data_IF_121173545561
#
_entry.id   IF_121173545561
#
_cell.length_a   1.000
_cell.length_b   1.000
_cell.length_c   1.000
_cell.angle_alpha   90.00
_cell.angle_beta   90.00
_cell.angle_gamma   90.00
#
_symmetry.space_group_name_H-M   'P 1'
#
loop_
_entity.id
_entity.type
_entity.pdbx_description
1 polymer ?
#
# COMPACT_ATOMS: atom_id res chain seq x y z
N UNK A 1 21.13 -10.19 0.35
CA UNK A 1 20.67 -10.19 -1.32
C UNK A 1 21.06 -9.37 -2.21
N UNK A 2 21.44 -10.35 -3.31
CA UNK A 2 21.95 -8.88 -4.38
C UNK A 2 21.31 -8.32 -4.83
N UNK A 3 21.64 -6.88 -5.41
CA UNK A 3 20.86 -5.52 -5.59
C UNK A 3 19.87 -6.12 -7.22
N UNK A 4 20.63 -7.16 -7.75
CA UNK A 4 20.04 -8.04 -8.84
C UNK A 4 19.06 -8.62 -8.49
N UNK A 5 18.60 -9.27 -7.57
CA UNK A 5 17.18 -9.84 -7.74
C UNK A 5 16.46 -9.06 -7.73
N UNK A 6 16.16 -7.96 -6.40
CA UNK A 6 15.09 -6.78 -6.73
C UNK A 6 15.20 -6.60 -7.76
N UNK A 7 15.96 -5.81 -8.39
CA UNK A 7 16.12 -4.77 -9.88
C UNK A 7 15.24 -5.83 -10.73
N UNK A 8 15.25 -7.44 -10.68
CA UNK A 8 14.82 -8.46 -11.46
C UNK A 8 12.83 -8.42 -11.37
N UNK A 9 13.01 -8.49 -9.58
CA UNK A 9 11.46 -8.11 -9.10
C UNK A 9 11.31 -7.18 -9.67
N UNK A 10 10.87 -6.04 -9.43
CA UNK A 10 10.67 -5.01 -10.13
C UNK A 10 10.41 -4.70 -11.88
N UNK A 11 11.45 -4.68 -12.11
CA UNK A 11 11.12 -5.15 -13.44
C UNK A 11 10.62 -6.00 -14.28
N UNK A 12 10.13 -7.41 -13.35
CA UNK A 12 9.30 -8.30 -14.04
C UNK A 12 7.54 -8.00 -13.33
N UNK A 13 7.50 -7.28 -12.02
CA UNK A 13 6.36 -6.32 -11.90
C UNK A 13 6.02 -5.30 -13.00
N UNK A 14 7.03 -4.34 -13.35
CA UNK A 14 6.29 -2.95 -14.68
C UNK A 14 6.23 -3.57 -15.65
N UNK A 15 7.54 -4.61 -16.30
CA UNK A 15 7.42 -4.78 -17.58
C UNK A 15 6.62 -6.14 -18.23
N UNK A 16 6.36 -7.39 -17.68
CA UNK A 16 5.92 -8.24 -17.65
C UNK A 16 4.28 -8.17 -16.90
N UNK A 17 4.31 -8.88 -16.05
CA UNK A 17 2.79 -8.89 -15.55
C UNK A 17 3.06 -9.06 -13.69
N UNK A 18 2.11 -8.62 -13.23
CA UNK A 18 2.20 -9.06 -11.43
C UNK A 18 1.78 -10.56 -11.40
N UNK A 19 1.74 -11.73 -12.20
CA UNK A 19 2.19 -13.07 -11.66
C UNK A 19 3.56 -13.19 -11.79
N UNK A 20 4.13 -13.07 -13.01
CA UNK A 20 5.65 -13.37 -13.37
C UNK A 20 6.53 -12.79 -11.77
N UNK A 21 6.02 -11.18 -11.74
CA UNK A 21 6.88 -10.40 -10.39
C UNK A 21 6.58 -10.69 -9.12
N UNK A 22 5.50 -10.88 -8.90
CA UNK A 22 5.45 -12.13 -7.28
C UNK A 22 5.50 -13.45 -7.58
N UNK A 23 5.69 -14.21 -8.17
CA UNK A 23 6.17 -15.83 -8.46
C UNK A 23 7.76 -15.56 -7.94
N UNK A 24 8.35 -14.65 -8.33
CA UNK A 24 10.07 -14.32 -8.39
C UNK A 24 9.94 -13.34 -7.16
N UNK A 25 9.47 -12.82 -6.28
CA UNK A 25 9.48 -11.92 -5.41
C UNK A 25 9.40 -13.24 -4.46
N UNK A 26 8.19 -13.78 -4.33
CA UNK A 26 8.40 -15.34 -3.36
C UNK A 26 9.40 -15.93 -3.57
N UNK A 27 9.89 -16.11 -4.27
CA UNK A 27 11.92 -16.83 -4.16
C UNK A 27 12.58 -16.16 -3.38
N UNK A 28 12.31 -15.16 -2.84
CA UNK A 28 13.22 -14.14 -2.20
C UNK A 28 13.19 -13.90 -0.84
N UNK A 29 11.71 -15.01 -0.22
CA UNK A 29 11.49 -15.06 0.92
C UNK A 29 12.36 -15.74 2.03
N UNK A 30 13.21 -17.27 1.65
CA UNK A 30 13.86 -17.24 2.23
C UNK A 30 15.29 -16.64 2.78
N UNK A 31 15.73 -16.02 1.79
CA UNK A 31 16.95 -14.77 1.76
C UNK A 31 16.74 -13.56 2.66
N UNK A 32 15.23 -13.15 3.31
CA UNK A 32 15.00 -12.48 3.64
C UNK A 32 14.73 -12.72 5.34
N UNK A 33 14.08 -14.16 5.40
CA UNK A 33 14.45 -14.77 6.55
C UNK A 33 15.64 -14.93 7.44
N UNK A 34 16.88 -15.53 6.25
CA UNK A 34 18.24 -15.84 6.81
C UNK A 34 18.50 -14.14 7.35
N UNK A 35 18.56 -13.34 6.85
CA UNK A 35 18.90 -12.24 6.73
C UNK A 35 18.24 -11.21 8.22
N UNK A 36 17.26 -11.47 8.03
CA UNK A 36 16.25 -11.23 9.35
C UNK A 36 16.67 -11.96 10.85
N UNK A 37 17.13 -13.28 10.85
CA UNK A 37 17.75 -14.28 11.65
C UNK A 37 18.98 -14.05 12.24
N UNK A 38 19.80 -13.66 11.34
CA UNK A 38 21.36 -13.08 11.64
C UNK A 38 21.25 -12.20 12.62
N UNK A 39 20.20 -10.94 12.54
CA UNK A 39 20.03 -9.63 13.05
C UNK A 39 19.20 -9.97 14.29
N UNK A 40 19.20 -10.02 15.53
CA UNK A 40 18.56 -10.02 16.34
C UNK A 40 17.83 -8.76 17.16
N UNK A 41 18.19 -7.60 16.46
CA UNK A 41 17.91 -6.58 16.37
C UNK A 41 16.48 -6.20 16.29
N UNK A 42 16.15 -7.20 15.06
CA UNK A 42 15.24 -7.22 14.00
C UNK A 42 13.95 -8.32 15.02
N UNK A 43 14.44 -8.71 15.55
CA UNK A 43 13.57 -9.71 16.19
C UNK A 43 12.55 -9.32 17.68
N UNK A 44 11.71 -9.49 17.99
CA UNK A 44 10.80 -9.48 18.96
C UNK A 44 10.51 -10.28 19.71
N UNK A 45 10.69 -10.72 20.98
CA UNK A 45 9.98 -11.83 21.70
C UNK A 45 8.41 -11.68 22.17
N UNK A 46 7.20 -12.51 21.65
CA UNK A 46 6.15 -12.47 22.08
C UNK A 46 5.50 -12.93 23.21
N UNK A 47 4.41 -13.31 23.76
CA UNK A 47 4.53 -13.62 25.00
C UNK A 47 4.46 -15.03 25.42
N UNK A 48 4.21 -15.59 23.95
CA UNK A 48 4.62 -16.97 24.22
C UNK A 48 6.18 -17.59 24.13
N UNK A 49 6.80 -17.17 23.94
CA UNK A 49 8.38 -17.09 24.17
C UNK A 49 8.56 -17.05 22.84
N UNK A 50 7.91 -17.13 21.57
CA UNK A 50 8.56 -17.14 19.98
C UNK A 50 9.34 -15.64 19.54
N UNK A 51 10.03 -16.31 18.64
CA UNK A 51 10.83 -14.79 18.28
C UNK A 51 9.47 -13.97 16.21
N UNK A 52 9.57 -13.00 16.48
CA UNK A 52 9.15 -12.40 15.79
C UNK A 52 9.98 -11.43 14.72
N UNK A 53 9.83 -10.99 13.38
CA UNK A 53 9.92 -10.17 12.87
C UNK A 53 9.32 -8.81 13.02
N UNK A 54 10.38 -7.78 13.86
CA UNK A 54 9.51 -6.73 13.85
C UNK A 54 8.80 -5.69 13.10
N UNK A 55 8.21 -5.53 12.32
CA UNK A 55 8.14 -4.13 11.12
C UNK A 55 8.36 -3.11 11.02
N UNK A 56 8.17 -2.11 12.32
CA UNK A 56 8.57 -0.99 12.71
C UNK A 56 10.24 -1.16 12.36
N UNK A 57 11.13 -2.43 13.12
CA UNK A 57 12.27 -2.15 13.00
C UNK A 57 12.96 -2.46 11.81
N UNK A 58 12.24 -3.63 10.96
CA UNK A 58 12.45 -3.48 9.98
C UNK A 58 12.66 -2.76 8.56
N UNK A 59 11.83 -1.35 8.88
CA UNK A 59 11.63 -0.59 8.45
C UNK A 59 12.83 0.81 8.66
N UNK A 60 13.22 0.14 10.12
CA UNK A 60 14.25 1.19 10.69
C UNK A 60 15.83 0.88 10.09
N UNK A 61 15.85 -0.25 9.60
CA UNK A 61 16.78 -0.92 9.38
C UNK A 61 17.82 -0.59 8.38
N UNK A 62 18.77 -0.17 8.31
CA UNK A 62 19.96 0.12 7.22
C UNK A 62 20.27 -0.76 6.28
N UNK A 63 19.78 -2.49 6.44
CA UNK A 63 19.75 -3.29 5.36
C UNK A 63 18.83 -2.77 4.35
N UNK A 64 19.13 -2.78 3.18
CA UNK A 64 18.39 -1.74 2.22
C UNK A 64 17.14 -3.26 1.50
N UNK A 65 18.11 -4.27 1.34
CA UNK A 65 17.26 -5.60 1.06
C UNK A 65 16.56 -5.90 2.09
N UNK A 66 16.03 -5.72 3.64
CA UNK A 66 15.23 -6.07 4.46
C UNK A 66 14.47 -5.56 4.34
N UNK A 67 14.28 -4.12 4.00
CA UNK A 67 13.66 -2.39 4.00
C UNK A 67 12.55 -3.06 2.56
N UNK A 68 13.35 -3.35 1.65
CA UNK A 68 12.61 -3.09 0.37
C UNK A 68 11.67 -4.37 0.21
N UNK A 69 12.43 -5.58 0.74
CA UNK A 69 11.30 -6.78 1.02
C UNK A 69 10.05 -6.34 2.10
N UNK A 70 10.24 -5.87 3.04
CA UNK A 70 8.97 -5.44 3.51
C UNK A 70 7.88 -4.83 2.90
N UNK A 71 8.53 -3.38 2.47
CA UNK A 71 7.77 -2.86 1.56
C UNK A 71 7.12 -2.99 0.54
N UNK A 72 7.70 -4.47 -0.22
CA UNK A 72 7.36 -5.44 -1.23
C UNK A 72 6.14 -6.05 -0.86
N UNK A 73 6.39 -6.57 0.39
CA UNK A 73 5.16 -7.47 0.70
C UNK A 73 4.50 -7.13 1.11
N UNK A 74 4.56 -5.64 1.95
CA UNK A 74 2.71 -4.86 2.26
C UNK A 74 2.47 -4.38 1.29
N UNK A 75 3.38 -4.28 -0.11
CA UNK A 75 2.29 -3.51 -0.38
C UNK A 75 1.65 -4.61 -2.00
N UNK A 76 2.61 -5.65 -1.70
CA UNK A 76 1.76 -7.13 -2.78
C UNK A 76 0.31 -7.38 -1.75
N UNK A 77 0.48 -7.39 -0.90
CA UNK A 77 -0.49 -7.81 -0.02
C UNK A 77 -1.67 -7.37 -0.39
N UNK A 78 -1.49 -5.60 0.50
CA UNK A 78 -2.70 -4.40 -0.37
C UNK A 78 -3.04 -4.77 -1.19
N UNK A 79 -2.04 -4.32 -2.41
CA UNK A 79 -2.83 -3.95 -3.50
C UNK A 79 -3.02 -5.26 -4.34
N UNK A 80 -2.47 -6.28 -4.17
CA UNK A 80 -3.17 -8.09 -5.02
C UNK A 80 -4.19 -8.44 -4.00
N UNK A 81 -4.12 -8.15 -2.49
CA UNK A 81 -4.99 -9.21 -1.74
C UNK A 81 -4.37 -10.33 -1.69
N UNK A 82 -3.24 -10.62 -1.43
CA UNK A 82 -2.37 -12.01 -1.16
C UNK A 82 -2.37 -11.57 0.23
N UNK A 83 -2.08 -13.25 0.75
CA UNK A 83 -1.25 -12.95 2.15
C UNK A 83 -0.08 -12.54 2.08
N UNK A 84 0.73 -11.50 3.17
CA UNK A 84 2.03 -11.57 3.75
C UNK A 84 2.72 -12.59 3.67
N UNK A 85 4.33 -12.05 3.03
CA UNK A 85 5.05 -13.46 2.87
C UNK A 85 5.71 -13.94 3.80
N UNK A 86 5.93 -12.83 4.88
CA UNK A 86 6.21 -12.99 6.39
C UNK A 86 5.01 -12.77 7.46
N UNK A 87 5.51 -13.05 8.54
CA UNK A 87 5.01 -12.80 9.93
C UNK A 87 5.54 -11.62 10.27
N UNK A 88 4.99 -10.90 10.84
CA UNK A 88 5.20 -9.23 10.89
C UNK A 88 4.83 -9.35 12.75
N UNK A 89 5.41 -8.88 13.69
CA UNK A 89 4.76 -8.13 14.63
C UNK A 89 4.72 -6.75 14.77
N UNK A 90 4.96 -5.56 15.87
CA UNK A 90 4.14 -4.44 15.49
C UNK A 90 4.39 -3.75 16.88
N UNK A 91 4.97 -4.55 18.03
CA UNK A 91 4.71 -4.10 19.34
C UNK A 91 5.84 -2.58 19.71
N UNK A 92 6.39 -2.01 18.47
CA UNK A 92 7.46 -0.88 18.65
C UNK A 92 6.59 0.61 17.75
N UNK A 93 6.61 1.09 18.72
CA UNK A 93 6.92 2.70 17.53
C UNK A 93 7.82 2.52 16.29
N UNK A 94 7.51 3.48 15.34
CA UNK A 94 8.19 3.73 14.37
C UNK A 94 9.03 4.92 14.83
N UNK A 95 10.21 5.37 15.15
CA UNK A 95 10.77 6.10 15.33
C UNK A 95 10.73 7.36 14.25
N UNK A 96 9.69 8.21 13.72
CA UNK A 96 9.71 8.63 12.44
C UNK A 96 10.90 9.67 12.11
N UNK A 97 11.63 10.33 13.28
CA UNK A 97 13.20 11.09 13.26
C UNK A 97 14.16 10.25 12.70
N UNK A 98 14.08 9.07 12.76
CA UNK A 98 15.30 8.20 12.03
C UNK A 98 14.85 7.75 10.78
N UNK A 99 14.48 7.78 10.22
CA UNK A 99 13.64 7.09 9.17
C UNK A 99 14.09 8.74 7.93
N UNK A 100 15.38 8.95 7.53
CA UNK A 100 15.03 9.45 6.10
C UNK A 100 14.33 8.80 5.58
N UNK A 101 13.87 9.90 4.78
CA UNK A 101 12.29 10.40 3.91
C UNK A 101 12.87 9.22 2.76
N UNK A 102 12.12 7.64 2.80
CA UNK A 102 12.59 6.83 1.42
C UNK A 102 10.78 6.96 1.35
N UNK A 103 11.29 8.26 -0.21
CA UNK A 103 10.49 8.39 -0.61
C UNK A 103 9.57 7.29 -1.51
N UNK A 104 10.48 6.13 -1.56
CA UNK A 104 9.60 4.81 -1.56
C UNK A 104 8.10 4.94 -2.14
N UNK A 105 7.59 5.00 -2.89
CA UNK A 105 5.78 5.18 -3.15
C UNK A 105 5.23 5.96 -2.91
N UNK A 106 5.68 7.42 -1.99
CA UNK A 106 5.38 8.47 -1.63
C UNK A 106 4.19 8.10 -0.15
N UNK A 107 4.54 6.69 0.28
CA UNK A 107 4.26 6.42 1.83
C UNK A 107 4.33 6.86 2.67
N UNK A 108 4.06 8.10 3.73
CA UNK A 108 4.43 7.90 5.27
C UNK A 108 4.86 6.66 5.91
N UNK A 109 6.04 6.21 6.51
CA UNK A 109 6.23 5.02 7.10
C UNK A 109 5.32 4.46 8.14
N UNK A 110 4.49 5.20 9.06
CA UNK A 110 3.75 4.78 10.07
C UNK A 110 2.38 4.67 9.32
N UNK A 111 1.96 4.88 7.94
CA UNK A 111 0.95 4.06 7.57
C UNK A 111 1.29 3.18 7.04
N UNK A 112 2.30 3.03 6.47
CA UNK A 112 2.47 1.43 5.80
C UNK A 112 2.91 0.06 6.62
N UNK A 113 3.20 1.09 8.14
CA UNK A 113 2.98 -0.15 9.65
C UNK A 113 1.42 -0.69 9.53
N UNK A 114 0.10 0.48 9.41
CA UNK A 114 -0.82 0.24 9.74
C UNK A 114 -1.10 -0.92 8.25
N UNK A 115 -1.12 -0.91 6.93
CA UNK A 115 -1.40 -1.22 5.87
C UNK A 115 -0.72 -2.88 6.13
N UNK A 116 0.37 -2.67 6.93
CA UNK A 116 0.98 -4.28 7.26
C UNK A 116 0.05 -4.87 8.23
N UNK A 117 -0.62 -4.41 9.05
CA UNK A 117 -1.04 -4.38 10.04
C UNK A 117 -2.81 -5.21 9.90
N UNK A 118 -3.40 -4.38 8.87
CA UNK A 118 -4.13 -4.36 7.90
C UNK A 118 -4.52 -5.84 7.54
N UNK A 119 -3.00 -5.93 6.76
CA UNK A 119 -2.27 -7.69 5.85
C UNK A 119 -2.38 -8.56 6.82
N UNK A 120 -1.67 -8.47 7.97
CA UNK A 120 -1.48 -9.79 8.75
C UNK A 120 -3.01 -10.39 9.16
N UNK A 121 -3.83 -9.07 9.54
CA UNK A 121 -5.00 -9.04 10.32
C UNK A 121 -6.06 -9.82 9.46
N UNK A 122 -6.03 -9.70 8.03
CA UNK A 122 -7.02 -10.36 6.73
C UNK A 122 -6.39 -11.83 6.37
N UNK A 123 -4.89 -12.03 6.82
CA UNK A 123 -4.79 -13.45 6.46
C UNK A 123 -4.89 -13.68 7.39
N UNK A 124 -5.52 -13.56 8.98
CA UNK A 124 -5.34 -14.26 10.13
C UNK A 124 -4.13 -14.74 10.77
N UNK A 125 -3.58 -13.37 10.91
CA UNK A 125 -2.15 -13.82 11.59
C UNK A 125 -2.55 -14.31 13.06
N UNK A 126 -1.16 -14.91 13.75
CA UNK A 126 -1.26 -15.38 15.05
C UNK A 126 -1.15 -14.41 16.02
N UNK A 127 -0.42 -13.30 15.92
CA UNK A 127 0.05 -12.00 16.35
C UNK A 127 -0.96 -11.27 16.77
N UNK A 128 -0.76 -10.55 18.09
CA UNK A 128 -1.36 -9.64 18.74
C UNK A 128 -1.45 -8.25 18.02
N UNK A 129 -3.00 -7.79 17.31
CA UNK A 129 -2.77 -6.69 16.49
C UNK A 129 -3.99 -5.84 17.28
N UNK A 130 -3.70 -4.48 16.61
CA UNK A 130 -4.79 -3.47 17.51
C UNK A 130 -6.29 -3.49 16.52
N UNK A 131 -6.98 -3.23 17.47
CA UNK A 131 -8.58 -3.27 16.82
C UNK A 131 -8.30 -2.41 16.11
N UNK A 132 -9.57 -2.46 14.98
CA UNK A 132 -9.72 -1.47 13.80
C UNK A 132 -10.05 0.00 14.31
N UNK A 133 -10.60 0.37 15.46
CA UNK A 133 -10.96 1.38 15.92
C UNK A 133 -9.74 1.96 16.51
N UNK A 134 -8.54 1.20 17.31
CA UNK A 134 -7.24 1.81 17.17
C UNK A 134 -6.86 2.44 16.02
N UNK A 135 -6.66 1.18 14.85
CA UNK A 135 -6.01 2.04 13.36
C UNK A 135 -6.43 2.75 12.94
N UNK A 136 -8.26 2.71 13.31
CA UNK A 136 -8.98 4.31 12.37
C UNK A 136 -8.67 5.53 13.42
N UNK A 137 -8.18 5.40 14.67
CA UNK A 137 -7.82 6.32 15.23
C UNK A 137 -6.30 6.68 14.88
N UNK A 138 -5.54 5.78 15.13
CA UNK A 138 -4.29 6.34 14.47
C UNK A 138 -4.13 7.17 13.02
N UNK A 139 -4.76 6.50 12.41
CA UNK A 139 -5.00 7.19 10.81
C UNK A 139 -5.49 8.48 10.82
N UNK A 140 -6.34 8.77 11.57
CA UNK A 140 -6.88 10.01 12.25
C UNK A 140 -6.64 10.97 12.37
N UNK A 141 -5.18 10.65 13.57
CA UNK A 141 -4.78 11.66 14.05
C UNK A 141 -3.02 11.90 13.77
N UNK A 142 -2.65 11.11 12.88
CA UNK A 142 -1.74 11.06 11.93
C UNK A 142 -2.00 12.25 11.73
N UNK A 143 -1.06 12.90 11.34
CA UNK A 143 -0.28 14.40 10.83
C UNK A 143 0.77 14.47 10.13
N UNK A 144 1.08 15.13 8.87
CA UNK A 144 1.65 15.30 8.13
C UNK A 144 3.36 15.88 8.55
N UNK A 145 4.25 15.26 8.66
CA UNK A 145 5.73 15.63 9.54
C UNK A 145 6.01 17.43 8.84
N UNK A 146 6.03 18.45 10.00
CA UNK A 146 6.61 19.71 9.49
C UNK A 146 7.79 19.75 8.79
N UNK A 147 8.69 19.02 8.76
CA UNK A 147 10.35 19.00 8.32
C UNK A 147 10.14 19.07 6.90
N UNK A 148 8.87 18.76 6.41
CA UNK A 148 8.69 18.48 4.68
C UNK A 148 8.92 19.75 4.02
N UNK A 149 8.63 20.80 5.15
CA UNK A 149 8.24 22.24 4.28
C UNK A 149 9.25 23.36 4.16
N UNK A 150 10.43 22.84 5.04
CA UNK A 150 11.44 23.78 5.05
C UNK A 150 12.72 23.19 4.09
N UNK A 151 12.64 22.57 3.23
CA UNK A 151 13.22 21.74 2.16
C UNK A 151 13.66 23.36 1.23
N UNK A 152 14.22 24.30 1.62
CA UNK A 152 14.26 25.74 0.90
C UNK A 152 14.74 25.48 -0.56
N UNK A 153 15.01 24.43 -0.83
CA UNK A 153 15.34 24.06 -2.55
C UNK A 153 14.16 23.28 -3.49
N UNK A 154 13.48 23.10 -2.86
CA UNK A 154 12.01 21.88 -3.44
C UNK A 154 11.63 23.14 -3.65
N UNK A 155 10.70 23.77 -5.45
CA UNK A 155 9.70 24.40 -5.68
C UNK A 155 8.96 24.16 -4.81
N UNK A 156 7.66 25.00 -4.97
CA UNK A 156 6.91 25.03 -3.38
C UNK A 156 5.78 24.05 -3.94
N UNK A 157 5.73 23.94 -5.22
CA UNK A 157 4.50 23.09 -5.80
C UNK A 157 4.47 21.57 -5.84
N UNK A 158 6.05 21.43 -5.94
CA UNK A 158 6.33 20.07 -5.26
C UNK A 158 6.03 19.56 -4.25
N UNK A 159 5.85 20.28 -3.28
CA UNK A 159 5.57 20.42 -1.96
C UNK A 159 4.39 20.07 -1.46
N UNK A 160 3.40 20.77 -2.41
CA UNK A 160 2.12 21.03 -2.03
C UNK A 160 1.63 20.04 -2.82
N UNK A 161 2.23 19.58 -3.78
CA UNK A 161 1.51 18.04 -4.54
C UNK A 161 2.60 16.86 -3.71
N UNK A 162 3.40 16.93 -2.92
CA UNK A 162 3.75 16.11 -2.05
C UNK A 162 2.83 15.69 -1.03
N UNK A 163 2.21 16.47 -0.08
CA UNK A 163 1.61 16.51 1.15
C UNK A 163 0.10 16.44 0.45
N UNK A 164 -0.38 16.32 -0.20
CA UNK A 164 -1.22 15.86 -1.35
C UNK A 164 -1.25 14.71 -1.59
N UNK A 165 0.00 13.76 -1.88
CA UNK A 165 0.18 12.45 -1.82
C UNK A 165 -0.45 11.61 -0.45
N UNK A 166 0.71 12.11 0.45
CA UNK A 166 0.59 11.74 1.61
C UNK A 166 -0.49 12.06 2.42
N UNK A 167 -1.28 12.88 2.10
CA UNK A 167 -2.46 13.08 3.13
C UNK A 167 -4.18 11.90 2.46
N UNK A 168 -3.59 11.95 0.55
CA UNK A 168 -4.09 11.08 0.31
C UNK A 168 -3.75 9.08 0.62
N UNK A 169 -2.78 9.16 0.98
CA UNK A 169 -2.82 8.03 2.21
C UNK A 169 -3.20 7.92 3.56
N UNK A 170 -3.53 9.07 3.88
CA UNK A 170 -4.30 8.68 4.84
C UNK A 170 -5.60 8.20 4.53
N UNK A 171 -6.23 8.34 3.19
CA UNK A 171 -7.62 8.33 2.97
C UNK A 171 -7.60 6.96 2.17
N UNK A 172 -6.22 6.41 1.37
CA UNK A 172 -6.66 5.02 1.08
C UNK A 172 -6.58 4.01 2.60
N UNK A 173 -6.35 4.55 3.35
CA UNK A 173 -5.82 3.69 4.29
C UNK A 173 -7.13 3.89 5.64
N UNK A 174 -7.91 4.48 5.34
CA UNK A 174 -9.44 4.63 5.86
C UNK A 174 -10.23 4.01 5.16
N UNK A 175 -10.29 3.96 3.77
CA UNK A 175 -10.99 2.92 3.05
C UNK A 175 -10.05 1.35 3.34
N UNK A 176 -8.75 0.83 3.45
CA UNK A 176 -8.96 -0.36 4.12
C UNK A 176 -8.82 -0.64 4.88
N UNK A 177 -8.97 0.08 6.34
CA UNK A 177 -9.63 -0.10 7.77
C UNK A 177 -11.25 -0.74 7.43
N UNK A 178 -12.29 0.34 6.55
CA UNK A 178 -13.13 -0.16 6.91
C UNK A 178 -13.72 -1.14 6.02
N UNK A 179 -13.48 -0.92 4.40
CA UNK A 179 -13.56 -2.00 3.98
C UNK A 179 -12.93 -3.48 3.81
N UNK A 180 -12.07 -3.32 4.43
CA UNK A 180 -11.35 -4.58 3.88
C UNK A 180 -10.76 -5.44 5.86
N UNK A 181 -11.30 -4.49 6.98
CA UNK A 181 -11.24 -5.07 7.93
C UNK A 181 -12.35 -4.96 8.90
N UNK A 182 -13.30 -3.74 8.76
CA UNK A 182 -14.89 -3.66 9.15
C UNK A 182 -15.63 -4.45 8.33
N UNK A 183 -15.28 -4.82 7.04
CA UNK A 183 -16.34 -5.37 6.39
C UNK A 183 -17.02 -4.62 5.66
N UNK A 184 -17.43 -3.37 5.79
CA UNK A 184 -18.68 -2.03 5.09
C UNK A 184 -18.29 -2.37 3.57
N UNK A 185 -19.29 -2.08 2.75
CA UNK A 185 -19.05 -2.06 1.32
C UNK A 185 -19.05 -0.17 0.80
N UNK A 186 -18.29 -0.70 -0.31
CA UNK A 186 -18.35 0.69 -1.03
C UNK A 186 -19.56 1.86 -0.86
N UNK A 187 -20.96 1.66 -0.26
CA UNK A 187 -21.80 2.42 0.01
C UNK A 187 -21.48 3.23 1.52
N UNK A 188 -20.71 2.51 1.91
CA UNK A 188 -20.63 3.20 3.79
C UNK A 188 -19.78 4.60 3.28
N UNK A 189 -20.41 5.71 4.29
CA UNK A 189 -20.26 7.04 3.76
C UNK A 189 -19.11 7.31 4.23
N UNK A 190 -18.30 7.28 5.25
CA UNK A 190 -17.00 7.43 5.53
C UNK A 190 -16.15 6.62 4.16
N UNK A 191 -16.55 5.85 3.22
CA UNK A 191 -15.29 5.42 2.63
C UNK A 191 -15.78 6.18 1.22
N UNK A 192 -16.95 6.88 1.14
CA UNK A 192 -17.48 7.31 -0.22
C UNK A 192 -16.67 9.01 0.46
N UNK A 193 -16.32 9.25 1.68
CA UNK A 193 -16.15 10.73 2.74
C UNK A 193 -14.56 10.44 2.04
N UNK A 194 -14.05 9.50 2.36
CA UNK A 194 -12.30 9.50 1.69
C UNK A 194 -12.21 9.23 -0.18
N UNK A 195 -12.97 8.44 -0.70
CA UNK A 195 -12.92 8.35 -2.26
C UNK A 195 -13.06 9.90 -2.50
N UNK A 196 -13.96 11.21 -1.84
CA UNK A 196 -13.66 12.25 -2.32
C UNK A 196 -13.35 13.17 -1.99
N UNK A 197 -12.33 12.91 -0.84
CA UNK A 197 -10.69 13.48 -1.02
C UNK A 197 -10.23 12.98 -1.11
N UNK A 198 -9.50 12.07 -2.22
CA UNK A 198 -8.98 11.08 -3.05
C UNK A 198 -8.72 12.26 -4.19
N UNK A 199 -10.24 12.35 -4.84
CA UNK A 199 -10.26 12.93 -5.86
C UNK A 199 -10.01 14.34 -5.82
N UNK A 200 -10.25 14.96 -4.54
CA UNK A 200 -9.87 16.45 -4.75
C UNK A 200 -8.48 16.70 -4.77
N UNK A 201 -7.36 15.69 -4.09
CA UNK A 201 -5.99 15.81 -3.82
C UNK A 201 -5.47 15.36 -4.91
N UNK A 202 -6.39 14.62 -6.00
CA UNK A 202 -5.59 14.07 -7.57
C UNK A 202 -5.81 15.52 -7.78
N UNK A 203 -6.84 16.65 -7.83
CA UNK A 203 -6.88 17.32 -8.66
C UNK A 203 -5.79 18.21 -8.52
N UNK A 204 -4.95 18.80 -6.88
CA UNK A 204 -3.92 19.11 -6.62
C UNK A 204 -2.58 18.50 -6.87
N UNK A 205 -2.49 17.37 -6.96
CA UNK A 205 -1.15 16.87 -7.66
C UNK A 205 -0.91 17.01 -9.47
N UNK A 206 -2.36 17.18 -9.93
CA UNK A 206 -2.58 17.35 -11.36
C UNK A 206 -1.79 16.44 -12.09
N UNK A 207 -0.72 17.33 -13.43
CA UNK A 207 -0.34 16.41 -14.29
C UNK A 207 1.36 16.32 -13.50
N UNK A 208 1.44 16.73 -12.21
CA UNK A 208 2.96 16.75 -11.87
C UNK A 208 3.72 15.32 -11.65
N UNK A 209 4.78 15.55 -12.15
CA UNK A 209 5.32 13.87 -11.84
C UNK A 209 5.57 12.93 -10.45
N UNK A 210 5.05 14.08 -9.63
CA UNK A 210 4.44 13.34 -8.58
C UNK A 210 3.44 12.29 -8.72
N UNK A 211 2.57 12.71 -9.49
CA UNK A 211 0.86 11.68 -9.54
C UNK A 211 1.72 10.32 -10.27
N UNK A 212 2.80 9.88 -10.16
CA UNK A 212 2.92 8.38 -10.17
C UNK A 212 2.67 7.95 -8.99
N UNK A 213 2.76 8.37 -7.94
CA UNK A 213 2.64 8.01 -6.33
C UNK A 213 0.69 7.54 -6.14
N UNK A 214 0.19 8.18 -7.01
CA UNK A 214 -1.75 8.49 -7.04
C UNK A 214 -1.60 6.85 -7.39
N UNK A 215 -0.76 5.98 -8.03
CA UNK A 215 -1.14 5.06 -7.79
C UNK A 215 -1.79 3.72 -7.25
N UNK A 216 -1.37 3.79 -5.89
CA UNK A 216 -2.57 3.35 -4.73
C UNK A 216 -3.79 3.66 -4.16
N UNK A 217 -3.67 5.22 -4.89
CA UNK A 217 -5.18 6.08 -4.35
C UNK A 217 -6.05 5.68 -5.28
N UNK A 218 -5.77 5.59 -6.91
CA UNK A 218 -6.40 5.09 -7.51
C UNK A 218 -7.12 3.94 -7.83
N UNK A 219 -6.35 2.64 -7.28
CA UNK A 219 -7.18 1.58 -6.78
C UNK A 219 -8.00 1.71 -5.43
N UNK A 220 -7.72 1.98 -4.48
CA UNK A 220 -8.46 2.18 -3.30
C UNK A 220 -9.55 3.08 -3.70
N UNK A 221 -9.16 4.40 -4.47
CA UNK A 221 -10.99 5.06 -4.87
C UNK A 221 -11.59 4.23 -5.78
N UNK A 222 -10.89 3.77 -6.68
CA UNK A 222 -11.75 2.86 -7.96
C UNK A 222 -12.21 1.97 -7.24
N UNK A 223 -11.73 1.29 -6.18
CA UNK A 223 -12.83 0.13 -5.54
C UNK A 223 -13.62 0.64 -5.07
N UNK A 224 -13.87 1.45 -4.54
CA UNK A 224 -14.86 2.35 -3.17
C UNK A 224 -15.67 3.11 -4.31
N UNK A 225 -15.48 3.24 -6.09
CA UNK A 225 -16.01 4.38 -6.66
C UNK A 225 -17.44 3.55 -6.87
N UNK A 226 -18.71 4.80 -6.64
CA UNK A 226 -19.69 3.85 -6.87
C UNK A 226 -20.25 5.22 -8.32
N UNK A 227 -19.85 6.11 -8.64
CA UNK A 227 -19.98 7.24 -9.80
C UNK A 227 -19.07 6.62 -10.80
N UNK A 228 -20.21 6.61 -12.18
CA UNK A 228 -19.54 6.67 -13.67
C UNK A 228 -18.57 7.57 -13.44
N UNK A 229 -18.76 9.00 -13.38
CA UNK A 229 -17.50 9.73 -13.58
C UNK A 229 -15.93 9.15 -12.69
N UNK A 230 -16.14 8.95 -11.93
CA UNK A 230 -14.88 8.47 -10.94
C UNK A 230 -14.37 7.47 -11.40
N UNK A 231 -15.22 5.94 -11.82
CA UNK A 231 -14.45 5.28 -12.40
C UNK A 231 -13.52 5.59 -13.93
N UNK A 232 -14.33 6.23 -14.22
CA UNK A 232 -13.57 6.59 -15.66
C UNK A 232 -12.28 7.69 -15.74
N UNK A 233 -12.53 8.70 -14.50
CA UNK A 233 -11.27 9.37 -14.29
C UNK A 233 -10.10 8.40 -13.44
N UNK A 234 -10.50 7.24 -12.82
CA UNK A 234 -9.78 6.27 -12.17
C UNK A 234 -9.45 5.51 -13.25
N UNK A 235 -9.68 4.84 -14.23
CA UNK A 235 -9.61 3.97 -15.36
C UNK A 235 -8.16 4.69 -16.30
N UNK A 236 -8.70 6.04 -16.79
CA UNK A 236 -7.67 6.91 -17.19
C UNK A 236 -6.18 6.85 -16.71
N UNK A 237 -6.59 7.72 -15.48
CA UNK A 237 -5.34 7.84 -14.58
C UNK A 237 -4.73 6.47 -14.71
N UNK A 238 -4.99 5.14 -14.10
CA UNK A 238 -4.29 4.12 -14.26
C UNK A 238 -3.15 3.60 -15.76
N UNK A 239 -4.34 4.10 -16.69
CA UNK A 239 -3.64 3.54 -18.08
C UNK A 239 -2.75 4.73 -18.19
N UNK A 240 -2.65 5.30 -17.79
CA UNK A 240 -1.73 6.52 -17.71
C UNK A 240 -0.05 6.41 -17.17
N UNK A 241 -0.58 5.21 -16.07
CA UNK A 241 0.79 4.56 -15.31
C UNK A 241 1.59 3.83 -16.26
N UNK A 242 0.75 2.68 -17.18
CA UNK A 242 1.54 1.67 -18.10
C UNK A 242 2.77 1.45 -18.07
N UNK A 243 3.52 2.78 -18.19
CA UNK A 243 5.34 2.57 -19.02
C UNK A 243 5.73 3.42 -17.40
N UNK A 244 5.39 4.02 -15.94
CA UNK A 244 5.89 4.65 -15.41
C UNK A 244 7.12 3.40 -13.96
N UNK A 245 8.02 3.67 -14.39
CA UNK A 245 9.59 3.01 -13.69
C UNK A 245 9.79 3.24 -12.43
N UNK A 246 8.67 4.49 -11.49
CA UNK A 246 8.57 4.75 -10.10
C UNK A 246 8.09 3.89 -9.19
N UNK A 247 6.95 3.02 -10.10
CA UNK A 247 6.13 2.06 -9.17
C UNK A 247 6.53 0.45 -9.05
N UNK A 248 6.27 -0.35 -8.00
CA UNK A 248 6.61 -1.54 -7.99
C UNK A 248 5.42 -2.12 -9.09
N UNK A 249 4.54 -1.86 -9.61
CA UNK A 249 2.94 -2.76 -10.45
C UNK A 249 2.89 -1.34 -11.64
N UNK A 250 2.59 -2.09 -12.73
CA UNK A 250 2.01 -1.37 -13.42
C UNK A 250 0.53 -0.89 -13.49
N UNK A 251 0.37 -0.21 -13.96
CA UNK A 251 -1.23 0.41 -13.66
C UNK A 251 -2.25 0.44 -14.24
N UNK A 252 -1.47 -0.52 -15.91
CA UNK A 252 -2.96 -0.97 -16.52
C UNK A 252 -3.26 -1.85 -15.82
N UNK A 253 -2.85 -3.20 -15.22
CA UNK A 253 -3.82 -4.32 -14.53
C UNK A 253 -4.14 -3.71 -13.78
N UNK A 254 -4.07 -2.94 -12.84
CA UNK A 254 -5.11 -2.66 -11.89
C UNK A 254 -6.42 -1.60 -12.78
N UNK A 255 -6.26 -1.07 -13.96
CA UNK A 255 -7.58 -0.47 -14.61
C UNK A 255 -8.27 -1.74 -15.21
N UNK A 256 -7.73 -3.00 -15.17
CA UNK A 256 -8.30 -4.14 -15.94
C UNK A 256 -8.87 -4.99 -14.65
N UNK A 257 -8.43 -4.97 -13.87
CA UNK A 257 -9.07 -5.45 -12.26
C UNK A 257 -10.27 -4.74 -12.08
N UNK A 258 -10.27 -3.55 -11.93
CA UNK A 258 -10.97 -2.52 -11.72
C UNK A 258 -12.14 -2.65 -12.61
N UNK A 259 -12.16 -2.53 -14.05
CA UNK A 259 -12.49 -2.48 -14.98
C UNK A 259 -13.39 -4.09 -14.87
N UNK A 260 -13.17 -5.59 -14.34
CA UNK A 260 -13.95 -6.73 -14.22
C UNK A 260 -14.70 -6.30 -13.16
N UNK A 261 -14.56 -5.59 -11.94
CA UNK A 261 -15.00 -5.46 -10.92
C UNK A 261 -16.59 -4.52 -11.62
N UNK A 262 -16.12 -3.40 -11.37
CA UNK A 262 -17.17 -2.32 -12.24
C UNK A 262 -18.61 -3.04 -13.37
N UNK A 263 -17.87 -3.70 -14.16
CA UNK A 263 -19.06 -4.60 -14.89
C UNK A 263 -19.26 -5.81 -14.40
N UNK A 264 -18.72 -6.05 -13.38
CA UNK A 264 -19.36 -7.61 -12.37
C UNK A 264 -20.21 -7.27 -11.70
N UNK A 265 -19.42 -7.39 -10.62
CA UNK A 265 -20.39 -7.36 -8.67
C UNK A 265 -20.72 -5.78 -8.70
N UNK A 266 -19.79 -4.50 -9.11
CA UNK A 266 -20.18 -2.94 -9.15
C UNK A 266 -21.04 -2.63 -10.46
N UNK A 267 -21.62 -3.64 -11.29
CA UNK A 267 -22.20 -3.15 -12.21
C UNK A 267 -23.42 -1.97 -11.56
N UNK A 268 -23.61 -0.77 -12.01
CA UNK A 268 -24.46 0.22 -12.08
C UNK A 268 -24.44 0.42 -10.81
N UNK A 269 -23.26 0.81 -10.07
CA UNK A 269 -22.71 1.30 -9.17
C UNK A 269 -22.99 0.41 -7.79
N UNK A 270 -23.38 -0.97 -7.91
CA UNK A 270 -23.62 -1.50 -6.81
C UNK A 270 -22.20 -1.75 -6.08
N UNK A 271 -22.89 -2.13 -4.52
CA UNK A 271 -22.18 -2.39 -3.60
C UNK A 271 -20.95 -3.42 -3.57
N UNK A 272 -19.79 -3.14 -3.22
CA UNK A 272 -18.99 -4.13 -3.25
C UNK A 272 -18.26 -4.12 -2.10
N UNK A 273 -17.67 -5.06 -1.82
CA UNK A 273 -16.55 -5.31 -0.41
C UNK A 273 -15.23 -4.93 -1.02
N UNK A 274 -14.07 -5.14 -0.37
CA UNK A 274 -12.97 -5.60 -0.58
C UNK A 274 -12.71 -7.08 -0.89
N UNK A 275 -13.36 -8.21 -0.81
CA UNK A 275 -13.48 -9.59 -1.26
C UNK A 275 -14.25 -9.91 -2.77
N UNK A 276 -14.97 -8.79 -2.98
CA UNK A 276 -15.23 -8.99 -4.20
C UNK A 276 -14.42 -8.07 -5.39
N UNK A 277 -13.17 -7.44 -4.81
CA UNK A 277 -11.97 -6.97 -5.40
C UNK A 277 -10.84 -7.93 -5.55
N UNK A 278 -11.10 -8.59 -4.20
CA UNK A 278 -9.76 -9.53 -4.75
C UNK A 278 -10.60 -10.74 -5.25
N UNK A 279 -11.97 -11.12 -5.63
CA UNK A 279 -12.59 -12.55 -6.68
C UNK A 279 -12.64 -11.77 -7.94
N UNK A 280 -12.57 -10.07 -7.73
CA UNK A 280 -12.09 -9.64 -9.52
C UNK A 280 -10.54 -9.72 -9.94
N UNK A 281 -9.14 -9.40 -8.79
CA UNK A 281 -8.24 -9.39 -9.24
C UNK A 281 -7.48 -11.02 -9.48
N UNK A 282 -8.09 -12.38 -8.89
CA UNK A 282 -8.18 -13.59 -8.97
C UNK A 282 -8.71 -14.08 -10.51
N UNK A 283 -9.72 -13.33 -10.66
CA UNK A 283 -10.22 -13.43 -12.34
C UNK A 283 -9.24 -12.98 -13.45
N UNK A 284 -8.64 -11.42 -12.91
CA UNK A 284 -8.01 -11.24 -14.11
C UNK A 284 -6.30 -10.94 -13.75
N UNK A 285 -5.73 -11.12 -12.79
CA UNK A 285 -4.66 -11.65 -12.62
C UNK A 285 -4.06 -13.23 -11.43
N UNK A 286 -4.09 -14.05 -12.04
CA UNK A 286 -3.71 -15.54 -11.59
C UNK A 286 -2.03 -15.56 -10.55
N UNK A 287 -2.32 -15.20 -9.45
CA UNK A 287 -1.16 -15.16 -8.31
C UNK A 287 -1.53 -16.35 -7.00
#
# INVERSE_FOLDING_TARGET
MNNTSFQLVTLKFTLTDSTSGYALFRRTLPKFLQLAAADSSLLTEQPDGSLIISFPRVLGSRLPEIKRFAIYDAMSAFLLGVPPLAEYGYDCECDSERHGFEWAYGIPVTLLQIISQVNSWRAGSRVTLDDWKTLEMHVLTWKLPCVMLEQASTPENVNVARAAVQEGWRHVLLIYVYMGVCGVSSHDSRAQTSVDRIFQLGEIVGSSHIGVHMLAHCVAAGLAARLEKHRIAVYEKLVSFRNTRNWIFSGSQFSEILYHLWHGNGAGGAAVTWDDYIRSRRAVVSI
#
